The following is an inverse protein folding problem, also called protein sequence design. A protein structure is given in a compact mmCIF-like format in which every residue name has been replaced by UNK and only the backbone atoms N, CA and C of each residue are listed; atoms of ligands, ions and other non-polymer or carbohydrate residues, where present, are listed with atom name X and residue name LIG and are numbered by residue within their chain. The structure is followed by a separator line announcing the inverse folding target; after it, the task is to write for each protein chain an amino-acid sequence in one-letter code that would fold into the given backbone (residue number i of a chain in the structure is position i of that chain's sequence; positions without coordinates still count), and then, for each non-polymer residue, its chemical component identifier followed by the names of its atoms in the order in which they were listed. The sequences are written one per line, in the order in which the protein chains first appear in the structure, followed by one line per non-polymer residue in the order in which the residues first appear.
data_IF_567446840928
#
_entry.id   IF_567446840928
#
_cell.length_a   1.000
_cell.length_b   1.000
_cell.length_c   1.000
_cell.angle_alpha   90.00
_cell.angle_beta   90.00
_cell.angle_gamma   90.00
#
_symmetry.space_group_name_H-M   'P 1'
#
loop_
_entity.id
_entity.type
_entity.pdbx_description
1 polymer ?
#
# COMPACT_ATOMS: atom_id res chain seq x y z
N UNK A 1 17.28 -70.12 32.53
CA UNK A 1 17.71 -69.56 31.10
C UNK A 1 16.94 -70.26 29.67
N UNK A 2 16.88 -69.35 28.79
CA UNK A 2 17.79 -68.04 28.38
C UNK A 2 16.08 -66.80 28.32
N UNK A 3 16.41 -66.54 29.21
CA UNK A 3 15.82 -64.78 29.36
C UNK A 3 16.85 -63.70 27.93
N UNK A 4 16.78 -63.86 27.36
CA UNK A 4 17.53 -62.47 26.30
C UNK A 4 17.19 -63.01 24.78
N UNK A 5 15.85 -63.20 24.10
CA UNK A 5 15.48 -62.58 22.59
C UNK A 5 14.11 -61.42 22.62
N UNK A 6 13.57 -61.03 23.48
CA UNK A 6 12.20 -60.67 23.62
C UNK A 6 12.19 -59.11 24.10
N UNK A 7 13.70 -58.36 23.95
CA UNK A 7 13.98 -57.74 24.78
C UNK A 7 14.53 -56.17 23.73
N UNK A 8 14.69 -56.33 22.74
CA UNK A 8 15.43 -55.43 21.92
C UNK A 8 14.46 -54.80 20.71
N UNK A 9 13.54 -55.67 20.53
CA UNK A 9 12.63 -54.83 19.39
C UNK A 9 10.85 -54.17 20.34
N UNK A 10 10.63 -54.03 20.92
CA UNK A 10 10.26 -52.98 22.13
C UNK A 10 10.74 -51.96 22.28
N UNK A 11 11.75 -51.67 22.60
CA UNK A 11 12.80 -50.09 22.73
C UNK A 11 12.78 -49.39 21.27
N UNK A 12 12.68 -49.93 20.51
CA UNK A 12 12.88 -49.03 19.23
C UNK A 12 11.73 -48.15 18.72
N UNK A 13 10.22 -48.48 19.28
CA UNK A 13 8.81 -47.55 19.24
C UNK A 13 8.78 -46.60 20.36
N UNK A 14 9.23 -46.36 21.55
CA UNK A 14 9.12 -45.59 22.57
C UNK A 14 10.74 -44.84 22.49
N UNK A 15 11.49 -44.68 21.49
CA UNK A 15 12.25 -43.50 21.45
C UNK A 15 12.03 -42.62 19.87
N UNK A 16 10.75 -42.54 19.88
CA UNK A 16 9.97 -41.93 19.05
C UNK A 16 9.03 -40.90 19.77
N UNK A 17 8.93 -41.04 20.80
CA UNK A 17 7.99 -39.82 21.31
C UNK A 17 8.54 -39.25 22.69
N UNK A 18 9.97 -38.86 22.80
CA UNK A 18 10.21 -37.83 23.96
C UNK A 18 11.86 -37.07 23.39
N UNK A 19 11.44 -36.14 22.22
CA UNK A 19 12.04 -34.73 21.81
C UNK A 19 11.66 -33.88 22.40
N UNK A 20 11.58 -33.45 23.47
CA UNK A 20 11.24 -32.17 24.34
C UNK A 20 11.61 -31.22 23.18
N UNK A 21 10.69 -30.40 23.03
CA UNK A 21 10.12 -28.81 23.01
C UNK A 21 11.76 -28.11 23.46
N UNK A 22 12.49 -28.10 21.64
CA UNK A 22 13.36 -27.09 21.67
C UNK A 22 12.86 -26.14 20.08
N UNK A 23 12.31 -25.09 20.23
CA UNK A 23 12.43 -24.26 18.89
C UNK A 23 13.55 -24.51 17.96
N UNK A 24 13.93 -24.95 16.95
CA UNK A 24 15.14 -25.26 16.62
C UNK A 24 14.93 -23.98 15.22
N UNK A 25 15.49 -22.59 16.39
CA UNK A 25 15.98 -22.11 15.48
C UNK A 25 16.85 -22.49 14.32
N UNK A 26 16.71 -22.29 12.66
CA UNK A 26 17.70 -21.78 11.85
C UNK A 26 17.07 -21.39 10.55
N UNK A 27 16.77 -20.49 10.15
CA UNK A 27 17.56 -20.00 9.03
C UNK A 27 16.51 -20.72 7.70
N UNK A 28 14.92 -19.90 7.14
CA UNK A 28 14.84 -19.06 6.02
C UNK A 28 13.86 -18.68 5.91
N UNK A 29 13.31 -18.08 6.63
CA UNK A 29 12.34 -16.94 6.07
C UNK A 29 13.41 -15.86 5.32
N UNK A 30 13.18 -15.15 4.03
CA UNK A 30 13.51 -14.37 3.89
C UNK A 30 12.01 -13.53 4.20
N UNK A 31 12.69 -12.75 5.39
CA UNK A 31 11.36 -11.44 6.20
C UNK A 31 11.79 -10.30 4.73
N UNK A 32 11.30 -10.76 4.00
CA UNK A 32 11.30 -9.33 3.41
C UNK A 32 10.43 -8.18 4.39
N UNK A 33 11.73 -7.34 4.47
CA UNK A 33 11.07 -5.84 5.91
C UNK A 33 9.62 -5.40 5.24
N UNK A 34 8.57 -5.93 5.91
CA UNK A 34 7.39 -5.58 5.38
C UNK A 34 7.30 -4.15 6.36
N UNK A 35 7.67 -3.35 5.56
CA UNK A 35 7.92 -2.51 5.80
C UNK A 35 6.71 -1.52 7.31
N UNK A 36 6.78 -1.54 8.57
CA UNK A 36 5.26 -1.87 9.20
C UNK A 36 4.62 -0.55 9.36
N UNK A 37 3.83 0.00 8.00
CA UNK A 37 3.08 0.96 7.78
C UNK A 37 2.09 0.49 8.03
N UNK A 38 1.16 1.19 8.74
CA UNK A 38 -0.54 1.32 8.85
C UNK A 38 -1.02 0.55 7.65
N UNK A 39 -1.92 -0.11 7.52
CA UNK A 39 -2.21 -0.54 6.78
C UNK A 39 -4.07 -0.21 6.26
N UNK A 40 -4.51 0.70 4.89
CA UNK A 40 -5.85 0.97 4.88
C UNK A 40 -6.16 -0.18 3.86
N UNK A 41 -7.15 -0.99 3.40
CA UNK A 41 -7.71 -1.60 2.42
C UNK A 41 -8.50 -1.01 2.17
N UNK A 42 -8.36 -1.31 0.10
CA UNK A 42 -9.33 -0.77 -0.55
C UNK A 42 -9.78 -2.32 -1.48
N UNK A 43 -10.93 -2.67 -1.82
CA UNK A 43 -11.29 -3.81 -3.06
C UNK A 43 -12.11 -2.75 -3.26
N UNK A 44 -11.86 -2.76 -4.84
CA UNK A 44 -12.47 -1.70 -5.82
C UNK A 44 -13.94 -2.33 -6.30
N UNK A 45 -14.12 -3.41 -5.96
CA UNK A 45 -15.71 -3.94 -6.67
C UNK A 45 -16.60 -3.78 -5.31
N UNK A 46 -15.99 -3.66 -4.38
CA UNK A 46 -17.02 -3.38 -3.08
C UNK A 46 -17.52 -1.91 -3.16
N UNK A 47 -17.21 -1.56 -4.06
CA UNK A 47 -18.36 0.10 -4.49
C UNK A 47 -17.82 1.28 -3.79
N UNK A 48 -18.90 2.18 -3.62
CA UNK A 48 -18.47 3.47 -2.79
C UNK A 48 -18.39 3.73 -1.38
N UNK A 49 -18.77 2.27 -0.80
CA UNK A 49 -19.25 2.02 0.74
C UNK A 49 -17.15 2.08 1.37
N UNK A 50 -16.91 1.28 0.35
CA UNK A 50 -15.48 0.50 1.18
C UNK A 50 -14.18 1.87 0.00
N UNK A 51 -14.85 2.58 -0.55
CA UNK A 51 -13.59 3.95 -1.24
C UNK A 51 -13.79 4.46 -0.29
N UNK A 52 -14.86 5.09 0.35
CA UNK A 52 -15.22 6.30 1.17
C UNK A 52 -14.87 5.41 2.61
N UNK A 53 -14.90 4.13 3.14
CA UNK A 53 -14.56 4.08 4.16
C UNK A 53 -12.65 3.73 4.28
N UNK A 54 -12.35 3.65 3.39
CA UNK A 54 -10.51 3.28 3.13
C UNK A 54 -10.31 4.65 3.50
N UNK A 55 -10.77 6.31 2.53
CA UNK A 55 -10.75 7.34 2.92
C UNK A 55 -10.55 7.99 4.23
N UNK A 56 -11.67 7.53 5.26
CA UNK A 56 -11.92 7.79 6.22
C UNK A 56 -10.98 7.11 7.36
N UNK A 57 -10.74 5.62 6.87
CA UNK A 57 -9.50 5.69 7.68
C UNK A 57 -7.64 5.77 7.38
N UNK A 58 -7.92 6.42 6.49
CA UNK A 58 -6.60 7.10 6.01
C UNK A 58 -6.87 8.63 6.66
N UNK A 59 -7.60 8.86 6.54
CA UNK A 59 -7.85 10.78 7.35
C UNK A 59 -7.35 10.10 8.75
N UNK A 60 -8.13 9.35 9.33
CA UNK A 60 -8.49 9.19 10.80
C UNK A 60 -6.46 8.54 11.24
N UNK A 61 -5.81 7.72 10.33
CA UNK A 61 -4.43 7.68 10.64
C UNK A 61 -3.49 8.94 10.44
N UNK A 62 -4.16 9.97 9.60
CA UNK A 62 -3.52 11.37 9.37
C UNK A 62 -3.98 12.15 10.77
N UNK A 63 -4.56 12.14 11.17
CA UNK A 63 -5.47 12.88 11.98
C UNK A 63 -4.11 12.19 13.95
N UNK A 64 -4.40 11.15 13.76
CA UNK A 64 -3.80 10.15 15.12
C UNK A 64 -2.13 10.60 14.71
N UNK A 65 -1.81 10.78 13.67
CA UNK A 65 -0.12 11.07 13.24
C UNK A 65 0.05 12.51 14.00
N UNK A 66 -0.63 12.96 13.86
CA UNK A 66 -0.36 14.53 14.12
C UNK A 66 -0.54 14.72 15.61
N UNK A 67 -1.78 14.29 16.11
CA UNK A 67 -2.02 14.47 17.63
C UNK A 67 -0.93 13.66 18.55
N UNK A 68 -0.13 12.79 17.81
CA UNK A 68 0.86 11.75 18.40
C UNK A 68 1.77 12.71 18.46
N UNK A 69 1.82 14.16 18.02
CA UNK A 69 3.02 15.47 17.89
C UNK A 69 2.43 16.47 19.14
N UNK A 70 1.50 16.10 19.42
CA UNK A 70 1.41 17.27 20.69
C UNK A 70 1.67 16.39 21.89
N UNK A 71 2.92 16.79 21.97
CA UNK A 71 3.06 16.43 23.77
C UNK A 71 2.38 16.56 25.11
N UNK A 72 2.08 15.55 25.33
CA UNK A 72 1.70 16.21 26.98
C UNK A 72 2.25 16.69 27.43
N UNK A 73 1.93 17.54 27.72
CA UNK A 73 2.85 19.13 29.01
C UNK A 73 2.63 18.18 30.31
N UNK A 74 4.13 17.38 30.42
CA UNK A 74 4.52 17.09 31.77
C UNK A 74 5.75 17.20 32.28
N UNK A 75 5.87 18.27 33.17
CA UNK A 75 6.73 18.61 34.15
C UNK A 75 7.40 17.31 34.90
N UNK A 76 7.74 16.43 34.34
CA UNK A 76 8.02 15.00 35.56
C UNK A 76 9.04 14.33 34.95
N UNK A 77 10.32 14.54 34.98
CA UNK A 77 11.35 13.72 35.15
C UNK A 77 11.65 12.27 34.62
N UNK A 78 11.30 11.78 34.23
CA UNK A 78 11.96 10.36 33.76
C UNK A 78 12.27 9.98 32.38
N UNK A 79 13.56 9.84 31.74
CA UNK A 79 14.45 9.27 30.71
C UNK A 79 13.66 8.55 29.96
N UNK A 80 12.65 8.40 29.66
CA UNK A 80 12.46 7.11 28.54
C UNK A 80 12.75 7.60 26.91
N UNK A 81 13.66 6.85 26.73
CA UNK A 81 14.41 6.84 25.65
C UNK A 81 13.56 6.46 24.51
N UNK A 82 12.51 7.16 24.21
CA UNK A 82 11.97 6.82 23.10
C UNK A 82 11.94 6.23 22.07
N UNK A 83 12.54 5.28 21.57
CA UNK A 83 13.49 4.34 19.86
C UNK A 83 12.09 4.33 18.92
N UNK A 84 10.44 4.84 19.35
CA UNK A 84 9.72 4.45 18.59
C UNK A 84 9.82 5.47 17.29
N UNK A 85 9.81 4.71 16.34
CA UNK A 85 10.24 5.11 14.47
C UNK A 85 9.34 6.10 14.27
N UNK A 86 9.41 7.21 14.16
CA UNK A 86 8.44 8.17 13.77
C UNK A 86 8.25 8.55 12.41
N UNK A 87 9.16 7.71 11.59
CA UNK A 87 8.99 7.39 10.45
C UNK A 87 7.93 6.63 9.91
N UNK A 88 7.70 5.44 10.63
CA UNK A 88 6.46 4.68 10.43
C UNK A 88 4.94 5.39 10.72
N UNK A 89 5.08 6.10 11.45
CA UNK A 89 4.13 7.14 12.07
C UNK A 89 3.89 8.18 10.26
N UNK A 90 5.19 8.44 9.79
CA UNK A 90 4.58 9.47 8.60
C UNK A 90 3.75 8.56 7.00
N UNK A 91 3.68 7.67 7.14
CA UNK A 91 3.20 6.85 6.07
C UNK A 91 2.36 5.91 6.28
N UNK A 92 1.17 5.90 5.47
CA UNK A 92 0.03 4.37 5.30
C UNK A 92 0.79 3.44 4.17
N UNK A 93 0.06 2.39 4.04
CA UNK A 93 0.46 1.12 3.31
C UNK A 93 -1.03 0.99 3.14
N UNK A 94 -1.94 1.94 1.27
CA UNK A 94 -2.88 1.61 0.85
C UNK A 94 -2.94 0.11 -0.03
N UNK A 95 -3.62 -1.05 0.43
CA UNK A 95 -3.64 -2.00 -0.19
C UNK A 95 -5.04 -2.00 -1.34
N UNK A 96 -4.65 -1.82 -2.26
CA UNK A 96 -5.98 -1.76 -3.62
C UNK A 96 -5.60 -3.26 -4.30
N UNK A 97 -7.11 -3.51 -4.21
CA UNK A 97 -7.40 -4.78 -4.84
C UNK A 97 -8.76 -4.49 -5.38
N UNK A 98 -9.43 -6.08 -6.43
CA UNK A 98 -9.92 -6.20 -7.80
C UNK A 98 -10.72 -7.92 -6.86
N UNK A 99 -12.04 -7.98 -6.86
CA UNK A 99 -12.14 -9.59 -6.78
C UNK A 99 -11.97 -10.67 -7.83
N UNK A 100 -11.30 -10.22 -9.21
CA UNK A 100 -11.10 -10.42 -10.57
C UNK A 100 -9.73 -11.12 -10.27
N UNK A 101 -9.14 -11.57 -8.93
CA UNK A 101 -7.88 -12.14 -8.58
C UNK A 101 -6.87 -11.52 -9.45
N UNK A 102 -7.28 -9.61 -9.53
CA UNK A 102 -6.29 -9.37 -10.21
C UNK A 102 -4.72 -9.02 -8.73
N UNK A 103 -3.54 -9.34 -9.56
CA UNK A 103 -2.83 -8.66 -7.86
C UNK A 103 -2.77 -7.35 -7.16
N UNK A 104 -2.55 -7.32 -6.15
CA UNK A 104 -3.10 -6.17 -5.17
C UNK A 104 -1.81 -5.28 -5.66
N UNK A 105 -1.80 -3.77 -5.70
CA UNK A 105 -0.70 -3.08 -5.90
C UNK A 105 -1.35 -2.33 -4.40
N UNK A 106 0.10 -1.96 -4.06
CA UNK A 106 0.37 -1.23 -2.74
C UNK A 106 0.82 0.49 -3.25
N UNK A 107 -0.31 1.20 -2.50
CA UNK A 107 0.65 2.82 -2.81
C UNK A 107 0.97 3.15 -1.00
N UNK A 108 1.67 3.32 -1.05
CA UNK A 108 2.53 4.12 0.47
C UNK A 108 1.87 5.35 -0.11
N UNK A 109 1.68 6.11 1.29
CA UNK A 109 0.94 7.38 1.01
C UNK A 109 1.15 8.20 2.01
N UNK A 110 1.85 9.35 1.86
CA UNK A 110 2.52 10.31 3.78
C UNK A 110 1.45 11.07 4.35
N UNK A 111 1.36 10.95 5.44
CA UNK A 111 -0.36 10.87 6.05
C UNK A 111 -0.03 12.64 6.47
N UNK A 112 1.20 13.33 6.06
CA UNK A 112 1.03 15.34 6.54
C UNK A 112 0.38 15.53 5.08
N UNK A 113 -0.12 14.73 3.76
CA UNK A 113 -0.60 15.43 2.99
C UNK A 113 -1.30 14.83 2.24
N UNK A 114 -0.97 13.70 1.93
CA UNK A 114 -1.89 12.52 1.92
C UNK A 114 -0.76 12.34 0.43
N UNK A 115 -0.10 12.97 0.00
CA UNK A 115 0.56 12.24 -1.84
C UNK A 115 1.09 11.21 -1.60
N UNK A 116 0.57 10.03 -2.63
CA UNK A 116 1.47 8.97 -2.91
C UNK A 116 3.00 9.05 -2.94
N UNK A 117 3.83 8.15 -2.72
CA UNK A 117 4.98 8.41 -2.87
C UNK A 117 5.39 7.13 -3.16
N UNK A 118 4.78 5.55 -3.41
CA UNK A 118 5.44 4.88 -3.69
C UNK A 118 4.32 4.00 -4.74
N UNK A 119 4.13 3.53 -5.21
CA UNK A 119 3.37 1.90 -6.08
C UNK A 119 4.30 0.98 -6.08
N UNK A 120 3.73 -0.57 -5.40
CA UNK A 120 4.65 -1.03 -5.64
C UNK A 120 3.41 -2.72 -5.45
N UNK A 121 3.87 -3.75 -6.24
CA UNK A 121 3.27 -5.14 -5.58
C UNK A 121 4.14 -6.14 -5.73
N UNK A 122 4.23 -6.98 -4.76
CA UNK A 122 4.75 -8.15 -3.94
C UNK A 122 3.95 -9.26 -4.73
N UNK A 123 2.34 -9.16 -5.34
CA UNK A 123 2.08 -10.97 -5.06
C UNK A 123 1.77 -11.18 -6.88
N UNK A 124 2.81 -10.63 -7.29
CA UNK A 124 3.13 -10.67 -8.99
C UNK A 124 4.58 -11.54 -9.15
N UNK A 125 4.48 -12.23 -9.76
CA UNK A 125 5.85 -13.21 -10.18
C UNK A 125 7.03 -12.30 -10.23
N UNK A 126 6.48 -10.97 -10.92
CA UNK A 126 7.05 -10.36 -11.39
C UNK A 126 7.57 -8.25 -11.17
N UNK A 127 7.53 -8.68 -9.64
CA UNK A 127 7.53 -7.55 -8.56
C UNK A 127 7.91 -6.13 -8.98
N UNK A 128 7.28 -5.34 -9.07
CA UNK A 128 7.69 -3.76 -9.39
C UNK A 128 7.48 -2.76 -8.05
N UNK A 129 8.48 -1.61 -8.35
CA UNK A 129 8.65 -0.64 -7.53
C UNK A 129 8.57 0.21 -8.57
N UNK A 130 7.04 1.31 -8.18
CA UNK A 130 7.51 2.65 -8.76
C UNK A 130 7.84 3.57 -8.14
N UNK A 131 8.80 4.31 -7.72
CA UNK A 131 9.30 5.49 -6.60
C UNK A 131 9.01 6.50 -6.65
N UNK A 132 7.78 7.69 -6.71
CA UNK A 132 7.55 9.13 -6.86
C UNK A 132 9.02 9.82 -6.03
N UNK A 133 8.86 9.72 -4.87
CA UNK A 133 10.01 10.69 -3.95
C UNK A 133 10.98 9.59 -3.66
N UNK A 134 11.82 10.07 -2.76
CA UNK A 134 13.16 9.43 -2.34
C UNK A 134 13.25 8.99 -0.89
N UNK A 135 12.26 9.62 0.11
CA UNK A 135 12.02 9.67 1.26
C UNK A 135 11.43 8.49 2.10
N UNK A 136 10.91 7.42 0.95
CA UNK A 136 10.59 6.11 1.42
C UNK A 136 11.46 5.41 1.12
N UNK A 137 11.93 4.66 2.34
CA UNK A 137 13.32 3.89 2.41
C UNK A 137 12.82 2.22 1.10
N UNK A 138 14.04 2.43 0.56
CA UNK A 138 13.80 1.05 -0.43
C UNK A 138 13.93 -0.38 -0.16
N UNK A 139 13.12 -0.57 -0.35
CA UNK A 139 12.90 -1.97 -0.03
C UNK A 139 13.89 -2.88 -1.24
N UNK A 140 15.14 -3.84 -0.44
CA UNK A 140 15.89 -4.10 -0.90
C UNK A 140 15.51 -5.24 -2.33
N UNK A 141 14.64 -5.84 -2.30
CA UNK A 141 14.31 -7.41 -3.62
C UNK A 141 13.56 -6.43 -4.38
N UNK A 142 13.50 -5.45 -4.98
CA UNK A 142 12.61 -5.27 -6.30
C UNK A 142 13.74 -4.36 -7.17
N UNK A 143 13.65 -4.90 -8.58
CA UNK A 143 14.40 -4.03 -9.46
C UNK A 143 13.94 -2.66 -9.37
N UNK A 144 14.75 -1.75 -8.83
CA UNK A 144 14.83 -0.25 -8.57
C UNK A 144 14.92 0.49 -9.92
N UNK A 145 13.47 0.62 -10.40
CA UNK A 145 13.65 1.35 -11.80
C UNK A 145 12.99 2.80 -11.09
N UNK A 146 13.75 3.37 -10.96
CA UNK A 146 13.48 4.91 -10.46
C UNK A 146 13.49 6.11 -11.44
N UNK A 147 12.38 5.25 -12.60
CA UNK A 147 12.25 6.22 -13.50
C UNK A 147 11.68 7.51 -13.46
N UNK A 148 10.08 7.55 -12.36
CA UNK A 148 9.17 7.93 -11.69
C UNK A 148 10.20 9.04 -10.63
N UNK A 149 11.41 8.51 -9.83
CA UNK A 149 11.41 9.83 -9.00
C UNK A 149 11.57 11.03 -9.58
N UNK A 150 10.80 11.93 -8.21
CA UNK A 150 10.63 13.12 -8.23
C UNK A 150 9.69 13.56 -9.54
N UNK A 151 8.82 12.67 -9.78
CA UNK A 151 7.92 13.13 -10.94
C UNK A 151 6.45 12.88 -10.18
N UNK A 152 5.89 13.00 -8.30
CA UNK A 152 5.10 12.98 -7.62
C UNK A 152 3.97 14.29 -8.26
N UNK A 153 4.21 14.65 -9.07
CA UNK A 153 3.30 16.02 -9.36
C UNK A 153 2.39 15.45 -10.57
N UNK A 154 1.43 16.01 -10.68
CA UNK A 154 0.43 15.87 -11.65
C UNK A 154 0.97 16.60 -13.34
N UNK A 155 1.85 17.69 -13.35
CA UNK A 155 2.02 17.77 -14.64
C UNK A 155 2.80 16.80 -14.93
N UNK A 156 4.11 16.66 -14.42
CA UNK A 156 4.87 15.49 -14.59
C UNK A 156 4.64 14.51 -15.58
N UNK A 157 3.29 13.40 -14.37
CA UNK A 157 2.49 12.59 -14.79
C UNK A 157 1.67 12.70 -16.16
N UNK A 158 1.04 13.60 -16.48
CA UNK A 158 0.36 13.67 -17.29
C UNK A 158 0.87 13.77 -18.52
N UNK A 159 2.03 14.61 -18.29
CA UNK A 159 2.98 14.75 -19.40
C UNK A 159 3.23 13.35 -20.34
N UNK A 160 4.00 12.35 -19.29
CA UNK A 160 4.26 10.92 -19.55
C UNK A 160 3.15 10.07 -20.13
N UNK A 161 1.81 10.49 -19.55
CA UNK A 161 0.53 9.76 -19.64
C UNK A 161 0.18 9.97 -21.15
N UNK A 162 0.85 11.37 -21.44
CA UNK A 162 0.22 12.00 -22.78
C UNK A 162 -1.54 12.28 -22.68
N UNK A 163 -2.12 12.81 -21.37
CA UNK A 163 -3.52 12.69 -20.99
C UNK A 163 -3.39 14.13 -20.28
N UNK A 164 -4.20 14.94 -20.33
CA UNK A 164 -5.07 15.81 -19.80
C UNK A 164 -5.30 15.29 -18.46
N UNK A 165 -5.33 16.19 -17.17
CA UNK A 165 -5.92 15.56 -15.87
C UNK A 165 -7.44 15.99 -16.22
N UNK A 166 -8.41 16.54 -17.10
CA UNK A 166 -9.29 16.38 -17.14
C UNK A 166 -9.93 15.42 -17.94
N UNK A 167 -9.44 15.03 -18.60
CA UNK A 167 -9.62 13.42 -19.32
C UNK A 167 -9.55 12.57 -18.75
N UNK A 168 -8.61 12.68 -17.31
CA UNK A 168 -8.56 11.28 -16.54
C UNK A 168 -9.66 10.98 -15.90
N UNK A 169 -10.44 9.55 -16.27
CA UNK A 169 -11.39 9.15 -15.96
C UNK A 169 -11.03 8.18 -15.05
N UNK A 170 -12.13 8.30 -13.56
CA UNK A 170 -11.71 8.29 -12.29
C UNK A 170 -12.76 6.94 -12.24
N UNK A 171 -13.97 6.72 -13.66
CA UNK A 171 -14.79 5.45 -12.69
C UNK A 171 -13.68 4.47 -12.03
N UNK A 172 -14.96 3.54 -12.02
CA UNK A 172 -14.67 1.49 -11.31
C UNK A 172 -14.36 1.29 -12.01
N UNK A 173 -14.30 1.21 -13.25
CA UNK A 173 -14.07 0.62 -14.08
C UNK A 173 -12.61 0.90 -14.73
N UNK A 174 -12.30 2.38 -15.05
CA UNK A 174 -11.04 2.86 -15.11
C UNK A 174 -10.01 2.22 -14.07
N UNK A 175 -10.54 2.41 -12.66
CA UNK A 175 -9.32 2.21 -11.60
C UNK A 175 -9.42 0.42 -11.98
N UNK A 176 -9.99 0.05 -11.71
CA UNK A 176 -9.63 -1.49 -12.22
C UNK A 176 -9.06 -2.13 -12.95
N UNK A 177 -9.02 -1.27 -14.81
CA UNK A 177 -8.07 -1.52 -15.65
C UNK A 177 -6.99 -1.00 -15.31
N UNK A 178 -6.34 -0.14 -14.22
CA UNK A 178 -5.21 0.28 -13.86
C UNK A 178 -4.51 -0.35 -12.70
N UNK A 179 -5.62 -1.33 -11.86
CA UNK A 179 -4.87 -2.28 -11.24
C UNK A 179 -4.11 -3.30 -11.94
N UNK A 180 -4.88 -4.32 -12.92
CA UNK A 180 -4.71 -5.16 -13.91
C UNK A 180 -3.65 -4.58 -14.61
N UNK A 181 -3.56 -3.02 -15.45
CA UNK A 181 -2.32 -2.79 -15.84
C UNK A 181 -1.12 -2.47 -15.25
N UNK A 182 -1.06 -2.19 -14.06
CA UNK A 182 0.27 -1.98 -13.01
C UNK A 182 0.85 -3.43 -13.07
N UNK A 183 -0.42 -4.16 -12.35
CA UNK A 183 0.06 -5.25 -11.84
C UNK A 183 0.60 -6.41 -13.40
N UNK A 184 0.59 -6.01 -14.55
CA UNK A 184 1.14 -6.76 -15.65
C UNK A 184 2.42 -6.45 -16.17
N UNK A 185 3.22 -7.09 -16.32
CA UNK A 185 4.78 -7.27 -16.76
C UNK A 185 4.66 -6.70 -17.98
N UNK A 186 5.82 -5.91 -17.90
CA UNK A 186 6.25 -5.22 -19.56
C UNK A 186 5.12 -4.14 -20.23
N UNK A 187 4.17 -3.63 -19.25
CA UNK A 187 2.93 -2.36 -19.38
C UNK A 187 4.31 -1.37 -19.45
N UNK A 188 4.56 -0.61 -20.46
CA UNK A 188 4.83 0.56 -20.91
C UNK A 188 4.60 1.75 -19.52
N UNK A 189 5.55 2.95 -20.03
CA UNK A 189 5.91 4.09 -19.10
C UNK A 189 4.94 5.17 -19.11
N UNK A 190 4.29 4.82 -20.17
CA UNK A 190 2.61 5.78 -20.74
C UNK A 190 1.57 5.37 -20.05
N UNK A 191 1.54 4.46 -20.01
CA UNK A 191 0.60 3.46 -19.54
C UNK A 191 0.74 3.28 -17.89
N UNK A 192 2.02 3.05 -17.23
CA UNK A 192 1.93 3.28 -15.81
C UNK A 192 1.65 4.80 -15.40
N UNK A 193 2.09 5.55 -16.08
CA UNK A 193 1.78 6.85 -15.07
C UNK A 193 0.03 7.36 -15.44
N UNK A 194 -0.13 6.66 -16.72
CA UNK A 194 -2.00 7.27 -16.52
C UNK A 194 -2.49 6.37 -15.41
N UNK A 195 -2.09 5.05 -15.12
CA UNK A 195 -2.83 4.42 -14.37
C UNK A 195 -2.32 5.11 -12.86
N UNK A 196 -1.19 5.64 -12.58
CA UNK A 196 -0.66 6.19 -11.38
C UNK A 196 -1.48 7.11 -11.21
N UNK A 197 -1.61 8.06 -12.20
CA UNK A 197 -2.31 9.66 -12.52
C UNK A 197 -3.32 9.32 -11.70
N UNK A 198 -4.52 8.35 -12.01
CA UNK A 198 -5.89 8.00 -11.65
C UNK A 198 -6.35 7.84 -9.94
N UNK A 199 -5.26 6.66 -10.28
CA UNK A 199 -4.87 6.45 -8.27
C UNK A 199 -4.00 7.89 -7.38
N UNK A 200 -3.21 8.81 -8.11
CA UNK A 200 -3.40 9.97 -7.31
C UNK A 200 -4.17 10.61 -6.90
N UNK A 201 -5.10 10.93 -7.67
CA UNK A 201 -6.52 11.78 -7.91
C UNK A 201 -7.15 11.30 -7.32
N UNK A 202 -7.50 9.58 -7.23
CA UNK A 202 -8.35 8.68 -6.17
C UNK A 202 -8.29 8.60 -5.17
N UNK A 203 -6.97 9.04 -4.58
CA UNK A 203 -6.40 8.68 -3.30
C UNK A 203 -5.90 10.38 -2.43
N UNK A 204 -5.01 10.91 -2.60
CA UNK A 204 -4.79 12.34 -2.68
C UNK A 204 -5.36 13.58 -2.72
N UNK A 205 -6.22 13.73 -3.26
CA UNK A 205 -7.38 14.72 -4.23
C UNK A 205 -9.18 14.38 -3.56
N UNK A 206 -9.21 13.40 -2.88
CA UNK A 206 -10.35 12.26 -2.36
C UNK A 206 -10.01 12.89 -1.11
N UNK A 207 -9.03 12.48 -0.45
CA UNK A 207 -8.25 12.65 0.75
C UNK A 207 -8.89 14.30 1.11
N UNK A 208 -8.04 15.05 0.00
CA UNK A 208 -8.24 16.89 0.69
C UNK A 208 -9.76 17.39 0.50
N UNK A 209 -10.30 16.76 -0.45
CA UNK A 209 -11.46 17.79 -0.83
C UNK A 209 -12.73 16.46 -0.56
N UNK A 210 -13.58 16.58 -0.06
CA UNK A 210 -15.15 15.42 0.06
C UNK A 210 -15.51 15.52 -1.36
N UNK A 211 -15.92 16.79 -2.11
CA UNK A 211 -16.32 16.80 -3.08
C UNK A 211 -16.13 16.08 -4.16
N UNK A 212 -15.04 15.49 -4.50
CA UNK A 212 -13.89 14.73 -5.45
C UNK A 212 -14.77 13.50 -4.94
N UNK A 213 -13.70 12.68 -3.54
CA UNK A 213 -14.64 11.76 -3.00
C UNK A 213 -15.77 11.39 -3.15
N UNK A 214 -17.05 12.49 -2.95
CA UNK A 214 -17.93 11.76 -3.30
C UNK A 214 -18.62 11.58 -4.49
N UNK A 215 -17.91 12.48 -5.46
CA UNK A 215 -18.29 12.32 -6.95
C UNK A 215 -17.50 10.68 -7.59
N UNK A 216 -16.47 10.42 -6.89
CA UNK A 216 -16.29 8.99 -7.38
C UNK A 216 -16.79 7.82 -6.74
N UNK A 217 -17.38 8.05 -5.36
CA UNK A 217 -18.00 7.21 -5.03
C UNK A 217 -19.45 7.19 -5.51
N UNK A 218 -20.11 8.43 -5.70
CA UNK A 218 -21.17 8.07 -6.83
C UNK A 218 -21.44 7.54 -8.42
N UNK A 219 -19.83 7.65 -8.80
CA UNK A 219 -19.50 7.34 -9.88
C UNK A 219 -19.42 5.85 -10.26
N UNK A 220 -18.57 4.77 -9.03
CA UNK A 220 -18.79 3.94 -8.77
C UNK A 220 -20.15 3.11 -8.39
N UNK A 221 -21.09 3.46 -7.52
CA UNK A 221 -22.75 2.88 -7.83
C UNK A 221 -23.19 3.04 -8.84
N UNK A 222 -23.13 4.01 -9.75
CA UNK A 222 -23.98 4.10 -10.84
C UNK A 222 -23.01 3.58 -12.27
N UNK A 223 -21.78 2.87 -11.73
CA UNK A 223 -21.14 2.67 -13.49
C UNK A 223 -20.75 3.70 -14.23
N UNK A 224 -20.34 4.77 -13.75
CA UNK A 224 -20.28 6.32 -14.32
C UNK A 224 -18.85 6.48 -14.55
N UNK A 225 -19.20 7.29 -15.88
CA UNK A 225 -17.73 7.95 -15.87
C UNK A 225 -17.52 9.14 -15.32
N UNK A 226 -16.02 9.05 -14.54
CA UNK A 226 -16.11 10.22 -13.69
C UNK A 226 -14.98 11.14 -13.68
N UNK A 227 -15.17 12.18 -14.01
CA UNK A 227 -14.24 12.93 -14.74
C UNK A 227 -13.69 14.37 -13.92
N UNK A 228 -12.03 14.82 -13.46
CA UNK A 228 -12.22 16.06 -13.12
C UNK A 228 -12.58 17.39 -13.66
N UNK A 229 -13.81 18.81 -13.40
CA UNK A 229 -13.00 19.92 -14.41
C UNK A 229 -12.28 20.47 -13.97
N UNK A 230 -12.19 21.80 -14.94
CA UNK A 230 -10.86 22.42 -15.10
C UNK A 230 -11.00 23.55 -13.60
N UNK A 231 -11.68 23.73 -13.15
CA UNK A 231 -11.79 24.69 -12.09
C UNK A 231 -11.52 23.39 -11.01
N UNK A 232 -11.63 21.91 -10.75
CA UNK A 232 -11.22 21.24 -10.13
C UNK A 232 -9.82 20.56 -10.35
N UNK A 233 -9.36 20.68 -11.15
CA UNK A 233 -7.87 20.56 -11.54
C UNK A 233 -6.74 21.85 -11.26
N UNK A 234 -7.80 23.17 -11.03
CA UNK A 234 -7.45 24.62 -10.51
C UNK A 234 -6.43 24.25 -8.85
N UNK A 235 -7.76 23.70 -8.53
CA UNK A 235 -7.47 23.38 -7.07
C UNK A 235 -6.68 22.38 -6.54
N UNK A 236 -6.34 21.35 -7.33
CA UNK A 236 -5.18 20.26 -6.91
C UNK A 236 -3.87 20.77 -7.31
N UNK A 237 -3.92 22.12 -8.14
CA UNK A 237 -2.07 22.91 -8.08
C UNK A 237 -2.36 23.21 -7.00
N UNK A 238 -2.82 23.94 -6.12
CA UNK A 238 -2.93 25.14 -5.37
C UNK A 238 -2.53 24.53 -4.09
#
# INVERSE_FOLDING_TARGET
MPTSVLMVVALSVLLGFLVIMLPREDTDTSASKHMGFPQVRWNINRGSGAYLTMLDQLRNLAETSADGRVMPNVDTGANVAITGNTETQSFADIVISSDNHLPAVHAIVRLSDFCVARFFSRDTPHNFVLNLVSDVSNQEDATDDNWFLGKEGYDALARIANQSLTEVNLSEASLENSLRDLGVRGTDRTAQARCMLRYIMAITEASRFRPIANRIANGMDNGSNVFVTAQQVGLMRD
#
